data_IF_442452687659
#
_entry.id   IF_442452687659
#
_cell.length_a   1.000
_cell.length_b   1.000
_cell.length_c   1.000
_cell.angle_alpha   90.00
_cell.angle_beta   90.00
_cell.angle_gamma   90.00
#
_symmetry.space_group_name_H-M   'P 1'
#
loop_
_entity.id
_entity.type
_entity.pdbx_description
1 polymer ?
#
# COMPACT_ATOMS: atom_id res chain seq x y z
N UNK A 1 2.14 22.06 -20.32
CA UNK A 1 1.74 21.28 -19.10
C UNK A 1 2.55 19.83 -18.79
N UNK A 2 3.49 19.65 -18.05
CA UNK A 2 4.51 18.58 -17.67
C UNK A 2 3.49 18.02 -16.04
N UNK A 3 2.97 16.80 -16.99
CA UNK A 3 2.32 16.06 -15.67
C UNK A 3 3.46 15.39 -14.74
N UNK A 4 3.72 16.17 -13.55
CA UNK A 4 4.35 15.92 -12.63
C UNK A 4 4.33 14.45 -12.60
N UNK A 5 5.04 13.03 -12.80
CA UNK A 5 4.59 11.68 -11.87
C UNK A 5 4.80 11.79 -10.42
N UNK A 6 3.83 10.75 -9.78
CA UNK A 6 3.45 10.29 -8.34
C UNK A 6 4.66 10.55 -7.75
N UNK A 7 5.83 9.56 -8.29
CA UNK A 7 6.88 9.23 -7.95
C UNK A 7 7.99 10.40 -7.94
N UNK A 8 7.93 11.79 -9.14
CA UNK A 8 8.23 12.92 -9.13
C UNK A 8 8.52 13.95 -7.74
N UNK A 9 7.25 13.53 -7.13
CA UNK A 9 6.64 14.70 -6.13
C UNK A 9 6.79 13.79 -4.61
N UNK A 10 6.71 12.56 -4.79
CA UNK A 10 7.22 11.79 -3.46
C UNK A 10 8.70 11.84 -3.56
N UNK A 11 9.64 11.89 -4.13
CA UNK A 11 10.85 12.26 -4.38
C UNK A 11 11.08 13.19 -4.17
N UNK A 12 10.89 14.56 -4.63
CA UNK A 12 10.62 15.96 -4.19
C UNK A 12 10.95 15.69 -2.73
N UNK A 13 9.47 15.64 -1.52
CA UNK A 13 8.97 15.38 -1.00
C UNK A 13 9.95 14.81 0.42
N UNK A 14 10.81 13.57 -0.24
CA UNK A 14 11.92 12.70 0.41
C UNK A 14 12.86 13.67 0.67
N UNK A 15 13.60 14.45 -0.34
CA UNK A 15 14.65 15.92 -0.27
C UNK A 15 14.28 16.52 0.53
N UNK A 16 13.01 16.89 0.44
CA UNK A 16 13.40 18.23 1.42
C UNK A 16 12.99 17.62 3.06
N UNK A 17 12.59 16.40 3.13
CA UNK A 17 12.30 16.01 4.69
C UNK A 17 14.07 15.73 4.87
N UNK A 18 14.43 14.90 3.90
CA UNK A 18 16.31 14.97 4.38
C UNK A 18 17.16 16.19 4.39
N UNK A 19 16.95 16.97 3.76
CA UNK A 19 17.00 18.62 4.19
C UNK A 19 17.08 18.67 5.66
N UNK A 20 15.59 18.48 6.18
CA UNK A 20 15.57 18.67 7.27
C UNK A 20 16.37 17.90 8.22
N UNK A 21 17.00 16.95 8.03
CA UNK A 21 17.77 15.53 8.86
C UNK A 21 18.66 16.51 10.10
N UNK A 22 19.17 17.46 9.51
CA UNK A 22 20.12 18.06 10.54
C UNK A 22 20.08 18.46 11.85
N UNK A 23 18.32 18.66 12.02
CA UNK A 23 17.94 18.90 13.44
C UNK A 23 18.46 17.49 14.63
N UNK A 24 18.48 18.20 15.56
CA UNK A 24 18.82 16.72 17.02
C UNK A 24 17.98 15.65 17.19
N UNK A 25 16.99 15.70 16.04
CA UNK A 25 15.63 15.28 16.46
C UNK A 25 15.53 14.05 15.14
N UNK A 26 16.07 13.99 14.82
CA UNK A 26 16.06 12.93 13.65
C UNK A 26 14.75 12.92 13.15
N UNK A 27 13.90 13.22 13.14
CA UNK A 27 12.31 13.54 12.48
C UNK A 27 12.35 13.79 11.27
N UNK A 28 13.18 14.59 10.35
CA UNK A 28 13.50 14.53 8.90
C UNK A 28 13.72 13.11 8.47
N UNK A 29 15.18 12.60 9.26
CA UNK A 29 15.04 11.01 8.76
C UNK A 29 14.12 10.25 8.51
N UNK A 30 13.30 9.80 9.71
CA UNK A 30 11.98 9.34 9.70
C UNK A 30 11.32 9.32 8.84
N UNK A 31 10.71 10.73 8.46
CA UNK A 31 9.85 10.99 7.14
C UNK A 31 10.67 11.12 5.73
N UNK A 32 11.27 11.10 5.69
CA UNK A 32 12.51 10.64 4.19
C UNK A 32 12.45 9.48 3.80
N UNK A 33 12.35 8.41 5.44
CA UNK A 33 12.11 6.97 5.41
C UNK A 33 10.74 6.70 4.60
N UNK A 34 10.17 7.45 5.48
CA UNK A 34 8.59 7.02 5.04
C UNK A 34 8.11 7.21 3.73
N UNK A 35 8.96 8.24 3.06
CA UNK A 35 8.64 8.46 1.83
C UNK A 35 9.61 7.32 0.77
N UNK A 36 10.95 7.31 1.52
CA UNK A 36 11.30 5.94 0.57
C UNK A 36 10.91 4.78 0.16
N UNK A 37 9.82 4.67 1.63
CA UNK A 37 8.65 3.05 1.83
C UNK A 37 7.68 3.27 0.63
N UNK A 38 6.79 4.73 0.62
CA UNK A 38 6.28 4.71 -0.14
C UNK A 38 6.70 4.87 -1.72
N UNK A 39 8.48 5.33 -2.20
CA UNK A 39 8.18 5.71 -3.45
C UNK A 39 8.62 4.04 -4.38
N UNK A 40 9.00 3.23 -2.93
CA UNK A 40 9.01 1.13 -3.61
C UNK A 40 7.42 1.20 -3.91
N UNK A 41 6.59 1.58 -3.16
CA UNK A 41 5.24 0.75 -3.69
C UNK A 41 4.87 1.37 -4.67
N UNK A 42 5.06 2.90 -5.16
CA UNK A 42 4.64 3.56 -6.38
C UNK A 42 5.49 3.21 -7.14
N UNK A 43 7.00 2.73 -7.31
CA UNK A 43 7.54 2.46 -8.42
C UNK A 43 7.10 1.19 -8.72
N UNK A 44 7.28 0.29 -7.87
CA UNK A 44 7.40 -1.55 -8.22
C UNK A 44 5.74 -2.00 -7.65
N UNK A 45 5.16 -1.35 -6.99
CA UNK A 45 3.95 -2.05 -6.60
C UNK A 45 4.20 -2.46 -5.09
N UNK A 46 2.89 -3.64 -4.62
CA UNK A 46 3.40 -3.46 -3.39
C UNK A 46 3.84 -5.09 -3.05
N UNK A 47 4.06 -6.02 -4.16
CA UNK A 47 4.88 -6.96 -3.73
C UNK A 47 6.20 -6.83 -4.07
N UNK A 48 6.79 -5.93 -3.91
CA UNK A 48 7.79 -5.85 -4.55
C UNK A 48 8.95 -6.50 -3.18
N UNK A 49 10.11 -6.78 -3.61
CA UNK A 49 10.95 -7.54 -2.94
C UNK A 49 11.47 -6.61 -1.56
N UNK A 50 12.01 -5.17 -1.98
CA UNK A 50 12.63 -4.23 -0.93
C UNK A 50 11.41 -3.58 -0.58
N UNK A 51 10.40 -3.86 -0.39
CA UNK A 51 9.19 -2.97 0.19
C UNK A 51 9.35 -3.48 1.79
N UNK A 52 10.07 -4.72 2.08
CA UNK A 52 10.10 -5.30 3.37
C UNK A 52 11.41 -4.67 3.67
N UNK A 53 12.08 -4.20 2.87
CA UNK A 53 13.32 -3.66 3.29
C UNK A 53 13.49 -2.26 3.65
N UNK A 54 12.47 -1.76 2.99
CA UNK A 54 12.21 -0.15 2.69
C UNK A 54 11.16 -0.18 4.65
N UNK A 55 10.40 -1.13 4.58
CA UNK A 55 9.44 -1.09 6.22
C UNK A 55 10.28 -1.28 7.07
N UNK A 56 11.21 -2.11 7.56
CA UNK A 56 12.26 -2.50 8.47
C UNK A 56 13.18 -1.40 8.84
N UNK A 57 13.33 -0.55 7.29
CA UNK A 57 14.07 0.70 7.88
C UNK A 57 14.01 1.70 8.48
N UNK A 58 12.32 2.34 8.04
CA UNK A 58 11.39 2.79 8.43
C UNK A 58 11.20 2.77 10.24
N UNK A 59 10.92 0.90 10.36
CA UNK A 59 10.89 1.23 11.89
C UNK A 59 12.05 1.43 12.56
N UNK A 60 13.24 1.10 12.16
CA UNK A 60 14.51 1.06 12.97
C UNK A 60 14.86 2.85 12.99
N UNK A 61 14.32 4.03 12.50
CA UNK A 61 14.45 5.32 12.08
C UNK A 61 13.69 6.01 13.35
N UNK A 62 12.41 5.39 13.19
CA UNK A 62 11.56 5.82 13.97
C UNK A 62 11.32 5.34 15.43
N UNK A 63 11.89 3.86 15.71
CA UNK A 63 12.47 3.94 16.89
C UNK A 63 13.83 4.19 17.44
N UNK A 64 14.53 4.50 16.97
CA UNK A 64 15.73 5.61 16.88
C UNK A 64 15.22 7.47 17.52
N UNK A 65 14.16 7.58 16.46
CA UNK A 65 14.00 8.87 17.07
C UNK A 65 13.09 8.71 18.26
N UNK A 66 12.07 7.85 18.85
CA UNK A 66 11.33 7.78 20.29
C UNK A 66 12.57 8.17 20.84
N UNK A 67 13.89 7.10 20.91
CA UNK A 67 14.63 7.18 22.05
C UNK A 67 15.63 8.45 22.50
N UNK A 68 15.01 9.55 21.59
CA UNK A 68 15.56 10.78 21.40
C UNK A 68 15.14 11.46 22.39
N UNK A 69 14.04 11.23 22.73
CA UNK A 69 12.90 12.31 23.71
C UNK A 69 13.16 12.74 24.65
N UNK A 70 13.85 13.85 25.11
CA UNK A 70 13.91 14.61 25.76
C UNK A 70 12.67 15.34 26.46
N UNK A 71 12.71 15.43 27.72
CA UNK A 71 11.44 16.01 28.45
C UNK A 71 10.64 16.73 28.08
N UNK A 72 10.75 17.51 27.05
CA UNK A 72 10.09 18.28 26.21
C UNK A 72 8.82 17.59 25.79
N UNK A 73 7.76 17.19 25.76
CA UNK A 73 7.41 16.75 24.88
C UNK A 73 6.55 17.59 23.38
N UNK A 74 7.39 17.45 22.51
CA UNK A 74 6.84 17.71 20.95
C UNK A 74 5.77 17.53 20.27
N UNK A 75 4.14 17.91 20.28
CA UNK A 75 2.88 17.39 20.18
C UNK A 75 3.06 17.21 18.45
N UNK A 76 3.56 17.65 17.71
CA UNK A 76 3.71 17.46 16.54
C UNK A 76 4.54 16.28 15.81
N UNK A 77 6.32 16.51 16.87
CA UNK A 77 6.48 15.53 16.79
C UNK A 77 5.87 13.96 17.01
N UNK A 78 5.51 13.71 17.95
CA UNK A 78 4.61 12.56 18.48
C UNK A 78 3.33 12.30 17.72
N UNK A 79 2.80 13.32 16.56
CA UNK A 79 1.74 12.85 15.58
C UNK A 79 2.61 12.62 14.23
N UNK A 80 3.95 13.24 14.17
CA UNK A 80 4.53 12.34 13.01
C UNK A 80 4.96 11.07 13.16
N UNK A 81 5.61 11.06 14.28
CA UNK A 81 5.61 9.34 14.84
C UNK A 81 4.79 8.39 15.03
N UNK A 82 3.48 8.82 15.05
CA UNK A 82 2.33 7.79 15.10
C UNK A 82 1.99 8.10 13.68
N UNK A 83 1.98 8.49 12.64
CA UNK A 83 1.51 8.97 11.36
C UNK A 83 2.53 7.47 10.48
N UNK A 84 3.73 7.62 10.83
CA UNK A 84 4.85 7.06 10.35
C UNK A 84 4.55 5.27 11.17
N UNK A 85 4.04 5.01 12.13
CA UNK A 85 3.62 3.83 12.86
C UNK A 85 2.24 3.57 11.86
N UNK A 86 1.48 4.34 12.14
CA UNK A 86 -0.05 3.99 11.05
C UNK A 86 0.84 3.44 9.36
N UNK A 87 1.65 3.89 8.86
CA UNK A 87 2.33 3.55 7.50
C UNK A 87 2.86 2.54 7.51
N UNK A 88 3.83 1.83 8.46
CA UNK A 88 4.14 0.50 9.18
C UNK A 88 3.21 -0.15 9.05
N UNK A 89 2.10 -0.17 10.21
CA UNK A 89 0.80 -1.44 10.22
C UNK A 89 0.44 -1.49 8.95
N UNK A 90 -0.02 -0.54 7.82
CA UNK A 90 -0.30 -0.83 6.96
C UNK A 90 0.17 -1.49 5.99
N UNK A 91 1.36 -1.02 5.67
CA UNK A 91 2.43 -1.86 4.95
C UNK A 91 2.40 -3.43 5.54
N UNK A 92 2.79 -3.69 6.63
CA UNK A 92 3.05 -4.84 7.05
C UNK A 92 1.72 -6.04 6.52
N UNK A 93 0.84 -5.33 7.02
CA UNK A 93 -0.30 -6.16 6.38
C UNK A 93 -0.79 -6.12 5.07
N UNK A 94 -0.27 -5.17 3.98
CA UNK A 94 -0.06 -5.24 2.65
C UNK A 94 0.70 -6.68 2.17
N UNK A 95 1.65 -6.23 3.15
CA UNK A 95 2.90 -7.63 2.75
C UNK A 95 2.43 -9.12 3.28
N UNK A 96 1.86 -8.90 4.09
CA UNK A 96 0.62 -10.03 5.06
C UNK A 96 0.10 -11.04 4.05
N UNK A 97 -1.13 -9.58 3.23
CA UNK A 97 -1.94 -10.48 2.47
C UNK A 97 -1.36 -11.02 1.49
N UNK A 98 -0.33 -9.85 0.43
CA UNK A 98 0.45 -10.30 -1.02
C UNK A 98 1.36 -11.74 -0.75
N UNK A 99 1.69 -12.00 0.43
CA UNK A 99 2.16 -13.68 0.44
C UNK A 99 0.76 -14.68 0.78
N UNK A 100 -0.25 -14.47 0.70
CA UNK A 100 -1.32 -15.46 0.43
C UNK A 100 -1.79 -15.82 -0.51
N UNK A 101 -0.61 -16.58 -0.82
CA UNK A 101 -1.08 -17.00 -2.41
C UNK A 101 -2.24 -17.70 -2.69
N UNK A 102 -3.49 -17.27 -3.32
CA UNK A 102 -4.45 -18.70 -3.37
C UNK A 102 -4.36 -19.76 -3.78
N UNK A 103 -4.64 -19.98 -2.78
CA UNK A 103 -4.70 -22.00 -2.57
C UNK A 103 -5.65 -22.48 -3.45
N UNK A 104 -5.07 -22.57 -4.97
CA UNK A 104 -5.49 -23.23 -5.88
C UNK A 104 -5.15 -24.67 -5.66
N UNK A 105 -6.41 -25.62 -4.76
CA UNK A 105 -6.09 -26.95 -3.70
C UNK A 105 -5.60 -27.73 -5.44
N UNK A 106 -4.37 -28.30 -5.67
CA UNK A 106 -4.14 -29.05 -6.71
C UNK A 106 -5.31 -30.53 -6.42
N UNK A 107 -6.11 -30.67 -5.37
CA UNK A 107 -6.85 -31.02 -5.59
C UNK A 107 -8.59 -31.08 -6.40
N UNK A 108 -8.73 -30.05 -6.88
CA UNK A 108 -9.65 -30.73 -8.14
C UNK A 108 -9.66 -31.14 -9.02
N UNK A 109 -10.06 -32.67 -8.69
CA UNK A 109 -9.90 -33.45 -10.18
C UNK A 109 -10.62 -33.16 -11.36
N UNK A 110 -10.36 -32.49 -12.71
CA UNK A 110 -10.64 -31.79 -13.49
C UNK A 110 -12.11 -32.42 -13.69
N UNK A 111 -13.33 -31.78 -13.35
CA UNK A 111 -14.33 -32.33 -14.20
C UNK A 111 -14.93 -32.91 -15.20
N UNK A 112 -15.17 -33.95 -15.20
CA UNK A 112 -15.82 -34.49 -16.61
C UNK A 112 -16.47 -33.40 -18.07
N UNK A 113 -16.12 -33.12 -18.62
CA UNK A 113 -16.36 -32.57 -19.44
C UNK A 113 -17.69 -33.55 -19.99
N UNK A 114 -19.15 -33.25 -19.25
CA UNK A 114 -20.42 -33.33 -19.78
C UNK A 114 -20.73 -32.74 -21.40
N UNK A 115 -20.44 -33.61 -21.67
CA UNK A 115 -21.43 -33.31 -23.65
C UNK A 115 -22.61 -33.34 -23.26
N UNK A 116 -23.12 -32.34 -22.71
CA UNK A 116 -24.81 -32.16 -23.19
C UNK A 116 -24.53 -31.97 -24.30
N UNK A 117 -24.90 -32.54 -24.93
CA UNK A 117 -26.10 -32.83 -26.59
C UNK A 117 -27.10 -31.67 -26.30
N UNK A 118 -26.80 -30.62 -27.14
CA UNK A 118 -27.84 -29.38 -27.49
C UNK A 118 -28.68 -29.68 -27.96
N UNK A 119 -29.42 -29.81 -27.68
CA UNK A 119 -31.11 -30.22 -28.06
C UNK A 119 -31.89 -29.15 -28.06
N UNK A 120 -31.78 -28.42 -29.43
CA UNK A 120 -32.23 -26.97 -29.44
C UNK A 120 -33.77 -27.01 -29.15
N UNK A 121 -34.20 -26.12 -28.34
CA UNK A 121 -36.14 -25.74 -28.20
C UNK A 121 -35.87 -24.29 -28.34
N UNK A 122 -36.46 -24.06 -29.45
CA UNK A 122 -36.12 -22.17 -29.61
C UNK A 122 -37.53 -21.68 -28.84
N UNK A 123 -37.43 -20.69 -27.72
CA UNK A 123 -37.72 -19.58 -27.00
C UNK A 123 -37.65 -18.94 -27.34
N UNK A 124 -38.35 -17.61 -27.79
CA UNK A 124 -38.08 -16.45 -28.39
C UNK A 124 -38.36 -15.33 -27.13
N UNK A 125 -37.38 -14.40 -27.45
CA UNK A 125 -37.29 -12.98 -26.43
C UNK A 125 -38.42 -12.41 -26.01
N UNK A 126 -38.15 -12.09 -24.49
CA UNK A 126 -39.44 -11.28 -23.88
C UNK A 126 -38.71 -10.20 -23.45
N UNK A 127 -38.67 -9.16 -24.36
CA UNK A 127 -37.81 -7.50 -23.99
C UNK A 127 -38.77 -7.49 -22.84
N UNK A 128 -38.84 -7.08 -21.89
CA UNK A 128 -38.86 -6.05 -20.83
C UNK A 128 -37.90 -4.76 -20.20
N UNK A 129 -37.87 -4.12 -20.92
CA UNK A 129 -37.47 -2.53 -19.90
C UNK A 129 -38.59 -1.63 -19.49
N UNK A 130 -38.30 -1.61 -17.71
CA UNK A 130 -38.87 -0.38 -17.44
C UNK A 130 -37.24 -0.16 -16.21
N UNK A 131 -36.76 1.13 -16.04
CA UNK A 131 -36.89 1.88 -15.59
C UNK A 131 -37.43 2.60 -14.00
N UNK A 132 -36.18 2.83 -13.28
CA UNK A 132 -36.32 3.41 -12.10
C UNK A 132 -35.26 3.88 -11.53
N UNK A 133 -35.40 5.76 -12.06
CA UNK A 133 -34.63 6.60 -12.27
C UNK A 133 -35.84 7.24 -11.11
N UNK A 134 -35.41 8.20 -10.06
CA UNK A 134 -35.76 9.15 -9.65
C UNK A 134 -36.86 8.49 -8.15
N UNK A 135 -35.89 9.23 -6.85
CA UNK A 135 -36.54 9.97 -5.88
C UNK A 135 -35.08 10.59 -5.22
#
# INVERSE_FOLDING_TARGET
DMAFSITDKIDQWRRDAYALSCSRDRIGIVISKAFELLMVVAKNGSLDENLKFALDSLKWERFMAIDLVNDREDSLRTHVLRLCEAMELTMASVIECGREKPRFDDSMEPMPIVSASFESTPHEPNIILNEIFDE
#
